data_IF_329332153345
#
_entry.id   IF_329332153345
#
_cell.length_a   1.000
_cell.length_b   1.000
_cell.length_c   1.000
_cell.angle_alpha   90.00
_cell.angle_beta   90.00
_cell.angle_gamma   90.00
#
_symmetry.space_group_name_H-M   'P 1'
#
loop_
_entity.id
_entity.type
_entity.pdbx_description
1 polymer ?
#
# COMPACT_ATOMS: atom_id res chain seq x y z
N UNK A 1 40.34 24.89 19.82
CA UNK A 1 40.24 23.50 19.35
C UNK A 1 39.11 22.70 19.95
N UNK A 2 39.01 22.48 21.53
CA UNK A 2 38.50 22.27 22.10
C UNK A 2 36.57 22.30 21.67
N UNK A 3 36.59 23.94 21.95
CA UNK A 3 35.39 24.29 21.58
C UNK A 3 34.50 23.51 20.42
N UNK A 4 35.61 23.92 19.14
CA UNK A 4 35.34 23.74 17.72
C UNK A 4 35.28 22.32 17.55
N UNK A 5 35.52 21.36 17.93
CA UNK A 5 35.19 19.79 18.48
C UNK A 5 34.25 19.30 19.37
N UNK A 6 33.83 20.09 20.13
CA UNK A 6 32.45 19.80 20.96
C UNK A 6 31.35 20.31 19.71
N UNK A 7 31.01 21.71 19.00
CA UNK A 7 30.62 22.16 17.99
C UNK A 7 30.19 21.02 16.53
N UNK A 8 31.63 20.48 16.27
CA UNK A 8 31.36 19.35 15.01
C UNK A 8 30.85 18.13 15.30
N UNK A 9 31.09 17.37 16.48
CA UNK A 9 30.33 16.27 17.26
C UNK A 9 28.96 16.75 17.21
N UNK A 10 28.41 17.79 18.05
CA UNK A 10 26.92 18.09 17.91
C UNK A 10 26.40 18.48 16.46
N UNK A 11 26.58 18.79 15.57
CA UNK A 11 26.42 18.58 14.00
C UNK A 11 26.28 17.41 13.53
N UNK A 12 27.45 16.38 13.54
CA UNK A 12 27.35 15.31 13.26
C UNK A 12 26.48 14.33 14.34
N UNK A 13 26.30 14.59 15.25
CA UNK A 13 24.59 14.25 16.27
C UNK A 13 23.64 14.32 15.54
N UNK A 14 23.39 15.53 15.27
CA UNK A 14 22.18 15.93 14.74
C UNK A 14 21.99 15.59 13.21
N UNK A 15 23.22 15.64 12.67
CA UNK A 15 22.92 14.67 11.23
C UNK A 15 22.25 13.26 11.07
N UNK A 16 23.20 12.69 11.94
CA UNK A 16 22.79 11.14 12.17
C UNK A 16 21.72 10.62 13.09
N UNK A 17 21.13 11.80 13.68
CA UNK A 17 19.68 11.53 13.89
C UNK A 17 18.34 12.05 12.89
N UNK A 18 18.76 12.88 12.03
CA UNK A 18 18.10 13.20 10.75
C UNK A 18 18.11 12.10 9.78
N UNK A 19 19.36 11.53 9.61
CA UNK A 19 19.45 10.35 8.88
C UNK A 19 18.42 8.88 9.23
N UNK A 20 18.82 8.41 10.30
CA UNK A 20 18.04 7.43 11.38
C UNK A 20 16.70 7.63 11.41
N UNK A 21 15.90 8.67 11.27
CA UNK A 21 14.86 9.07 12.00
C UNK A 21 14.08 8.83 10.56
N UNK A 22 14.88 9.17 9.04
CA UNK A 22 14.46 9.01 7.74
C UNK A 22 14.27 7.92 7.13
N UNK A 23 15.12 6.94 7.86
CA UNK A 23 15.16 5.59 7.94
C UNK A 23 14.53 4.87 7.86
N UNK A 24 14.07 4.78 9.33
CA UNK A 24 13.00 4.52 9.73
C UNK A 24 11.56 4.65 9.61
N UNK A 25 11.38 6.08 9.06
CA UNK A 25 10.06 6.63 8.64
C UNK A 25 9.71 6.00 7.23
N UNK A 26 11.12 5.48 6.40
CA UNK A 26 10.95 5.22 5.13
C UNK A 26 10.96 3.14 4.95
N UNK A 27 11.14 2.92 6.03
CA UNK A 27 11.24 1.59 6.60
C UNK A 27 10.20 0.48 7.01
N UNK A 28 9.23 1.92 7.58
CA UNK A 28 7.67 1.39 8.38
C UNK A 28 6.72 1.01 7.52
N UNK A 29 6.49 -0.26 7.99
CA UNK A 29 5.01 -1.14 7.33
C UNK A 29 6.20 -1.74 6.28
N UNK A 30 7.44 -1.83 6.47
CA UNK A 30 7.63 -2.89 5.36
C UNK A 30 8.09 -3.88 5.62
N UNK A 31 8.08 -4.79 6.18
CA UNK A 31 8.04 -6.52 6.76
C UNK A 31 6.53 -6.54 7.16
N UNK A 32 5.94 -5.95 7.84
CA UNK A 32 4.03 -6.37 7.57
C UNK A 32 3.83 -6.40 6.54
N UNK A 33 4.39 -5.66 5.64
CA UNK A 33 3.71 -5.84 3.53
C UNK A 33 4.19 -6.83 3.07
N UNK A 34 5.40 -6.85 3.58
CA UNK A 34 6.18 -8.44 2.53
C UNK A 34 5.65 -9.33 2.99
N UNK A 35 5.16 -9.58 4.48
CA UNK A 35 4.67 -10.85 5.33
C UNK A 35 3.01 -10.76 4.87
N UNK A 36 2.43 -9.51 4.61
CA UNK A 36 0.72 -9.67 4.24
C UNK A 36 0.30 -10.39 3.15
N UNK A 37 -0.66 -11.30 3.66
CA UNK A 37 -1.21 -12.08 3.16
C UNK A 37 -2.69 -11.69 2.51
N UNK A 38 -2.69 -12.10 1.77
CA UNK A 38 -3.80 -11.80 0.56
C UNK A 38 -4.72 -12.86 0.69
N UNK A 39 -6.76 -12.66 1.22
CA UNK A 39 -7.22 -13.89 0.89
C UNK A 39 -7.69 -13.39 -0.62
N UNK A 40 -8.42 -15.02 -0.94
CA UNK A 40 -9.14 -14.08 -2.33
C UNK A 40 -10.56 -14.08 -1.53
N UNK A 41 -11.23 -13.48 -2.73
CA UNK A 41 -12.02 -12.88 -2.75
C UNK A 41 -13.13 -13.36 -3.75
N UNK A 42 -14.52 -13.51 -3.74
CA UNK A 42 -15.44 -14.31 -4.51
C UNK A 42 -16.21 -13.05 -4.94
N UNK A 43 -16.47 -12.17 -5.74
CA UNK A 43 -17.17 -10.89 -6.01
C UNK A 43 -18.77 -11.63 -6.30
N UNK A 44 -18.92 -12.74 -6.45
CA UNK A 44 -20.21 -13.42 -6.82
C UNK A 44 -21.42 -13.28 -5.21
N UNK A 45 -20.53 -13.57 -4.51
CA UNK A 45 -20.60 -13.34 -2.91
C UNK A 45 -21.13 -12.06 -2.48
N UNK A 46 -20.84 -11.39 -3.00
CA UNK A 46 -20.93 -9.98 -2.63
C UNK A 46 -22.13 -8.83 -3.41
N UNK A 47 -23.05 -8.37 -3.00
CA UNK A 47 -23.98 -7.72 -2.99
C UNK A 47 -23.94 -6.55 -4.05
N UNK A 48 -24.66 -6.26 -5.04
CA UNK A 48 -24.47 -4.97 -6.13
C UNK A 48 -24.21 -3.54 -5.33
N UNK A 49 -23.36 -2.87 -5.04
CA UNK A 49 -22.42 -1.69 -4.20
C UNK A 49 -21.74 -1.29 -4.59
N UNK A 50 -21.08 0.00 -3.30
CA UNK A 50 -20.05 0.65 -3.30
C UNK A 50 -19.24 0.30 -2.53
N UNK A 51 -18.02 -0.32 -2.02
CA UNK A 51 -17.65 -0.50 -1.03
C UNK A 51 -16.36 -0.10 -0.84
N UNK A 52 -15.82 0.56 0.43
CA UNK A 52 -14.69 1.19 1.11
C UNK A 52 -13.79 0.47 1.38
N UNK A 53 -12.52 0.33 1.28
CA UNK A 53 -11.77 -0.72 2.28
C UNK A 53 -10.14 0.02 2.07
N UNK A 54 -9.49 -0.40 3.41
CA UNK A 54 -8.33 0.28 3.46
C UNK A 54 -7.22 -0.39 4.18
N UNK A 55 -6.00 -0.39 4.04
CA UNK A 55 -4.92 -1.23 4.35
C UNK A 55 -3.98 0.12 5.27
N UNK A 56 -3.25 -0.39 6.25
CA UNK A 56 -2.28 0.54 7.59
C UNK A 56 -1.27 -0.30 7.17
N UNK A 57 0.03 0.38 6.74
CA UNK A 57 0.93 -0.37 6.55
C UNK A 57 2.07 0.85 6.64
N UNK A 58 2.09 1.93 7.28
CA UNK A 58 2.89 2.85 7.48
C UNK A 58 3.67 3.42 5.80
N UNK A 59 4.21 3.53 5.09
CA UNK A 59 4.03 4.28 3.50
C UNK A 59 3.59 3.64 2.74
N UNK A 60 3.23 2.27 2.59
CA UNK A 60 2.16 1.93 2.06
C UNK A 60 0.46 1.59 2.65
N UNK A 61 0.06 2.79 3.09
CA UNK A 61 -1.38 2.90 3.87
C UNK A 61 -1.82 3.21 2.54
N UNK A 62 -3.37 3.45 1.80
CA UNK A 62 -3.86 3.50 1.04
C UNK A 62 -5.38 2.87 1.00
N UNK A 63 -6.53 3.80 0.69
CA UNK A 63 -7.41 3.64 0.62
C UNK A 63 -8.39 3.34 -0.86
N UNK A 64 -9.07 2.22 -1.16
CA UNK A 64 -9.80 2.20 -2.63
C UNK A 64 -11.30 2.16 -2.15
N UNK A 65 -12.11 2.79 -3.48
CA UNK A 65 -13.69 2.30 -3.60
C UNK A 65 -13.78 0.90 -4.72
N UNK A 66 -14.25 0.08 -4.30
CA UNK A 66 -14.92 -0.98 -5.32
C UNK A 66 -16.04 -0.89 -5.69
N UNK A 67 -16.47 -0.99 -7.04
CA UNK A 67 -17.83 -0.92 -7.42
C UNK A 67 -18.13 -2.19 -7.90
N UNK A 68 -19.14 -3.05 -7.45
CA UNK A 68 -20.01 -4.15 -7.63
C UNK A 68 -21.12 -4.39 -8.15
N UNK A 69 -21.31 -4.14 -9.56
CA UNK A 69 -22.30 -4.48 -10.09
C UNK A 69 -22.51 -5.69 -11.21
N UNK A 70 -23.78 -6.29 -11.06
CA UNK A 70 -23.77 -7.62 -12.03
C UNK A 70 -23.40 -8.97 -10.87
N UNK A 71 -22.73 -9.10 -9.95
CA UNK A 71 -21.90 -9.50 -8.90
C UNK A 71 -20.34 -9.91 -9.64
N UNK A 72 -20.28 -8.72 -10.52
CA UNK A 72 -18.38 -8.52 -10.78
C UNK A 72 -17.96 -7.27 -10.03
N UNK A 73 -17.08 -7.20 -10.56
CA UNK A 73 -16.06 -6.10 -9.99
C UNK A 73 -16.18 -5.34 -11.25
N UNK A 74 -16.55 -4.02 -11.07
CA UNK A 74 -16.76 -3.13 -12.22
C UNK A 74 -16.07 -1.92 -12.28
N UNK A 75 -15.25 -1.50 -11.46
CA UNK A 75 -14.35 -0.39 -10.89
C UNK A 75 -14.07 -0.11 -9.40
N UNK A 76 -12.53 0.05 -9.71
CA UNK A 76 -11.71 0.24 -8.22
C UNK A 76 -11.23 1.65 -8.27
N UNK A 77 -11.96 2.29 -7.69
CA UNK A 77 -11.22 3.93 -7.30
C UNK A 77 -9.65 4.15 -6.64
N UNK A 78 -9.04 4.83 -6.36
CA UNK A 78 -8.08 5.42 -5.20
C UNK A 78 -8.42 6.16 -4.86
N UNK A 79 -9.17 6.37 -3.65
CA UNK A 79 -9.17 7.28 -2.78
C UNK A 79 -8.21 8.18 -1.78
N UNK A 80 -7.49 6.63 -1.30
CA UNK A 80 -5.86 7.69 -1.59
C UNK A 80 -4.73 6.31 -1.58
N UNK A 81 -3.82 7.30 -1.85
CA UNK A 81 -2.93 6.81 -2.38
C UNK A 81 -1.42 6.43 -1.62
N UNK A 82 -0.59 5.15 -1.24
CA UNK A 82 0.65 4.81 -1.06
C UNK A 82 1.73 6.38 -1.03
N UNK A 83 2.70 6.39 -0.52
CA UNK A 83 3.66 7.15 -0.57
C UNK A 83 4.94 6.65 -1.36
N UNK A 84 4.95 7.33 -2.24
CA UNK A 84 6.15 7.08 -3.58
C UNK A 84 5.04 6.84 -4.65
N UNK A 85 4.01 6.83 -4.87
CA UNK A 85 3.17 6.49 -6.06
C UNK A 85 3.54 5.84 -7.11
N UNK A 86 3.46 4.88 -8.20
CA UNK A 86 4.04 4.78 -9.24
C UNK A 86 2.34 4.57 -9.47
N UNK A 87 1.68 5.53 -10.79
CA UNK A 87 0.39 5.44 -10.95
C UNK A 87 0.42 4.42 -12.17
N UNK A 88 1.66 3.42 -13.00
CA UNK A 88 1.68 2.73 -13.75
C UNK A 88 1.42 1.45 -13.21
N UNK A 89 1.92 1.42 -12.26
CA UNK A 89 1.90 0.06 -11.28
C UNK A 89 -0.08 -0.48 -10.52
N UNK A 90 0.02 0.99 -10.22
CA UNK A 90 -1.30 1.02 -9.35
C UNK A 90 -2.51 0.59 -10.46
N UNK A 91 -2.52 1.16 -11.91
CA UNK A 91 -3.11 1.33 -12.91
C UNK A 91 -3.44 -0.71 -13.24
N UNK A 92 -2.26 -1.01 -13.60
CA UNK A 92 -2.13 -2.22 -14.13
C UNK A 92 -2.62 -3.47 -13.43
N UNK A 93 -2.18 -3.25 -11.31
CA UNK A 93 -2.54 -3.86 -10.68
C UNK A 93 -4.32 -4.22 -10.68
N UNK A 94 -5.02 -2.80 -10.74
CA UNK A 94 -6.82 -2.32 -10.75
C UNK A 94 -6.62 -3.18 -12.18
N UNK A 95 -6.46 -3.18 -12.85
CA UNK A 95 -6.84 -3.93 -14.24
C UNK A 95 -7.14 -5.57 -14.46
N UNK A 96 -5.74 -6.04 -13.67
CA UNK A 96 -5.61 -7.29 -13.29
C UNK A 96 -6.85 -8.00 -12.74
N UNK A 97 -7.28 -7.28 -11.54
CA UNK A 97 -8.28 -7.30 -10.47
C UNK A 97 -9.35 -7.34 -11.27
N UNK A 98 -9.68 -6.40 -11.81
CA UNK A 98 -10.83 -6.30 -12.92
C UNK A 98 -11.12 -7.12 -13.48
N UNK A 99 -10.31 -7.77 -14.71
CA UNK A 99 -10.04 -9.05 -15.64
C UNK A 99 -10.52 -10.29 -15.16
N UNK A 100 -9.45 -10.60 -14.00
CA UNK A 100 -9.51 -11.58 -13.45
C UNK A 100 -10.56 -12.07 -12.23
N UNK A 101 -11.07 -10.86 -11.79
CA UNK A 101 -12.41 -10.92 -10.35
C UNK A 101 -12.36 -11.78 -9.93
N UNK A 102 -10.75 -11.02 -9.07
CA UNK A 102 -10.24 -11.63 -7.58
C UNK A 102 -9.03 -11.27 -7.27
N UNK A 103 -8.53 -11.27 -5.87
CA UNK A 103 -7.40 -10.56 -5.17
C UNK A 103 -6.32 -11.48 -5.05
N UNK A 104 -6.36 -12.44 -5.86
CA UNK A 104 -5.33 -13.15 -5.96
C UNK A 104 -4.35 -13.34 -7.35
N UNK A 105 -3.99 -11.93 -7.53
CA UNK A 105 -3.12 -11.59 -9.03
C UNK A 105 -1.78 -11.90 -8.28
N UNK A 106 -0.80 -11.90 -9.22
CA UNK A 106 0.59 -11.68 -8.90
C UNK A 106 0.97 -10.25 -8.48
N UNK A 107 1.57 -9.94 -7.79
CA UNK A 107 2.55 -8.69 -7.98
C UNK A 107 3.15 -8.23 -9.10
N UNK A 108 3.77 -7.24 -9.50
CA UNK A 108 4.35 -6.22 -10.07
C UNK A 108 5.46 -6.36 -9.85
N UNK A 109 6.58 -6.64 -10.66
CA UNK A 109 7.72 -6.74 -10.23
C UNK A 109 8.32 -5.56 -9.61
N UNK A 110 9.24 -5.44 -9.07
CA UNK A 110 9.66 -4.13 -7.95
C UNK A 110 8.44 -3.48 -7.34
N UNK A 111 7.71 -3.75 -7.29
CA UNK A 111 6.58 -3.60 -6.72
C UNK A 111 5.50 -4.26 -5.43
N UNK A 112 6.53 -5.33 -5.03
CA UNK A 112 5.91 -6.43 -4.38
C UNK A 112 4.74 -5.44 -3.60
N UNK A 113 5.15 -5.01 -2.03
CA UNK A 113 4.74 -4.36 -1.10
C UNK A 113 3.83 -3.45 -1.78
N UNK A 114 3.90 -2.55 -2.44
CA UNK A 114 2.72 -1.54 -3.10
C UNK A 114 2.10 -2.59 -3.86
N UNK A 115 1.76 -3.59 -4.37
CA UNK A 115 0.59 -4.33 -5.14
C UNK A 115 -0.31 -5.32 -4.00
N UNK A 116 0.76 -5.79 -2.75
CA UNK A 116 -0.29 -6.47 -1.59
C UNK A 116 -1.43 -5.29 -1.03
N UNK A 117 -0.55 -4.15 -0.56
CA UNK A 117 -1.19 -3.31 -0.06
C UNK A 117 -2.31 -2.84 -0.71
N UNK A 118 -2.30 -2.43 -1.98
CA UNK A 118 -3.71 -2.42 -2.48
C UNK A 118 -4.69 -3.60 -3.05
N UNK A 119 -3.84 -4.83 -3.03
CA UNK A 119 -5.06 -5.75 -3.11
C UNK A 119 -5.57 -6.32 -2.05
N UNK A 120 -4.94 -5.89 -0.53
CA UNK A 120 -5.48 -6.24 0.88
C UNK A 120 -6.73 -5.31 0.96
N UNK A 121 -6.13 -3.63 0.60
CA UNK A 121 -7.42 -2.55 0.35
C UNK A 121 -9.18 -3.47 -0.31
N UNK A 122 -8.43 -3.59 -1.97
CA UNK A 122 -9.81 -4.44 -2.21
C UNK A 122 -10.54 -5.55 -1.22
N UNK A 123 -9.42 -6.57 -0.98
CA UNK A 123 -9.87 -7.52 -0.12
C UNK A 123 -10.80 -7.14 0.92
N UNK A 124 -10.25 -6.47 1.42
CA UNK A 124 -11.19 -5.18 2.97
C UNK A 124 -12.26 -4.90 2.65
N UNK A 125 -12.44 -4.26 1.35
CA UNK A 125 -13.57 -3.66 0.50
C UNK A 125 -14.77 -4.47 0.22
N UNK A 126 -14.33 -6.08 -0.03
CA UNK A 126 -15.41 -7.02 -0.26
C UNK A 126 -15.57 -8.11 0.69
N UNK A 127 -14.62 -8.10 1.75
CA UNK A 127 -15.01 -8.73 3.11
C UNK A 127 -16.06 -7.90 4.27
N UNK A 128 -16.62 -7.00 3.25
CA UNK A 128 -17.52 -5.71 4.46
C UNK A 128 -18.73 -6.78 4.50
#
# INVERSE_FOLDING_TARGET
>A
MKKALIIILVILGVIILAIGGGILYISNGLESGKNLVINSVDPTQVADGVYTGSYQGGRWSNEVEVTVSEKKITQINVIKSVNFEKPEVTNALINNVIEKQNTLVDSISGATVTSKAYLKSIENALSN
#
